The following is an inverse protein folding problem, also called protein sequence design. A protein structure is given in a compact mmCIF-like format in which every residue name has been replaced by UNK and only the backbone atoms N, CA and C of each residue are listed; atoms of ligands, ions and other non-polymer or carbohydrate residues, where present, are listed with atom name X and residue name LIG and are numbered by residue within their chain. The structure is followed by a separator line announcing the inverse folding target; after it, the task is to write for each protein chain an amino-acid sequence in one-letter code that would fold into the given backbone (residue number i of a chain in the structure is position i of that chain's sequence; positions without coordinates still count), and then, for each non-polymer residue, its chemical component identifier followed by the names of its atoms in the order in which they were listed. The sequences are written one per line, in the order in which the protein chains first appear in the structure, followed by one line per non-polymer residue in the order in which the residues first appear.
data_IF_282051648048
#
_entry.id   IF_282051648048
#
_cell.length_a   1.000
_cell.length_b   1.000
_cell.length_c   1.000
_cell.angle_alpha   90.00
_cell.angle_beta   90.00
_cell.angle_gamma   90.00
#
_symmetry.space_group_name_H-M   'P 1'
#
loop_
_entity.id
_entity.type
_entity.pdbx_description
1 polymer ?
#
# COMPACT_ATOMS: atom_id res chain seq x y z
N UNK A 1 -13.07 -54.21 -11.64
CA UNK A 1 -14.57 -53.77 -11.31
C UNK A 1 -14.95 -53.62 -10.05
N UNK A 2 -15.18 -51.97 -10.73
CA UNK A 2 -16.24 -51.04 -9.35
C UNK A 2 -17.46 -51.24 -10.03
N UNK A 3 -18.35 -51.17 -8.77
CA UNK A 3 -20.16 -50.98 -8.73
C UNK A 3 -20.14 -49.95 -9.03
N UNK A 4 -21.38 -49.49 -9.80
CA UNK A 4 -22.32 -48.60 -10.36
C UNK A 4 -22.70 -47.16 -8.94
N UNK A 5 -22.91 -46.47 -9.03
CA UNK A 5 -23.47 -44.83 -8.06
C UNK A 5 -24.66 -45.00 -9.51
N UNK A 6 -25.95 -44.59 -8.38
CA UNK A 6 -26.92 -44.32 -9.46
C UNK A 6 -27.01 -42.59 -9.38
N UNK A 7 -28.12 -41.82 -9.78
CA UNK A 7 -27.84 -40.67 -10.63
C UNK A 7 -28.71 -40.13 -9.24
N UNK A 8 -28.31 -38.68 -8.80
CA UNK A 8 -28.74 -37.64 -7.96
C UNK A 8 -29.79 -36.64 -9.11
N UNK A 9 -31.16 -36.49 -7.95
CA UNK A 9 -32.25 -36.02 -8.37
C UNK A 9 -32.11 -34.75 -8.46
N UNK A 10 -32.50 -33.67 -8.84
CA UNK A 10 -33.00 -32.49 -9.13
C UNK A 10 -33.49 -31.61 -8.30
N UNK A 11 -33.29 -31.05 -7.23
CA UNK A 11 -34.60 -30.03 -6.26
C UNK A 11 -34.62 -29.30 -6.77
N UNK A 12 -35.60 -28.65 -7.34
CA UNK A 12 -35.88 -27.38 -7.79
C UNK A 12 -36.07 -26.11 -6.60
N UNK A 13 -35.66 -25.31 -7.13
CA UNK A 13 -35.89 -23.82 -6.73
C UNK A 13 -36.98 -23.02 -6.44
N UNK A 14 -37.78 -22.74 -5.61
CA UNK A 14 -39.15 -21.72 -5.55
C UNK A 14 -38.44 -20.28 -5.80
N UNK A 15 -39.39 -20.00 -6.50
CA UNK A 15 -39.86 -17.99 -7.00
C UNK A 15 -40.02 -17.52 -6.15
N UNK A 16 -39.27 -16.33 -6.13
CA UNK A 16 -39.94 -14.90 -5.51
C UNK A 16 -41.30 -14.55 -4.81
N UNK A 17 -40.59 -14.10 -3.19
CA UNK A 17 -41.71 -13.69 -2.59
C UNK A 17 -40.91 -11.71 -2.64
N UNK A 18 -41.82 -10.96 -2.95
CA UNK A 18 -42.08 -9.15 -2.72
C UNK A 18 -42.24 -8.90 -1.50
N UNK A 19 -41.04 -8.29 -0.74
CA UNK A 19 -41.41 -8.08 0.78
C UNK A 19 -41.74 -6.32 0.87
N UNK A 20 -42.36 -5.64 0.72
CA UNK A 20 -42.90 -4.81 1.43
C UNK A 20 -41.97 -4.07 2.63
N UNK A 21 -41.51 -2.61 2.88
CA UNK A 21 -41.04 -2.31 4.22
C UNK A 21 -42.18 -1.49 4.95
N UNK A 22 -42.10 -2.66 5.98
CA UNK A 22 -42.75 -1.70 7.13
C UNK A 22 -41.86 -1.29 8.16
N UNK A 23 -42.02 0.22 8.72
CA UNK A 23 -42.01 0.94 9.26
C UNK A 23 -42.15 1.19 10.73
N UNK A 24 -41.64 0.80 11.80
CA UNK A 24 -42.39 1.08 12.82
C UNK A 24 -41.39 2.40 13.51
N UNK A 25 -42.78 3.48 13.95
CA UNK A 25 -41.96 4.95 14.47
C UNK A 25 -41.30 4.41 15.61
N UNK A 26 -40.18 4.41 16.38
CA UNK A 26 -39.51 4.54 17.54
C UNK A 26 -39.69 5.72 17.98
N UNK A 27 -40.34 6.36 18.93
CA UNK A 27 -40.65 7.86 19.77
C UNK A 27 -39.21 7.98 20.88
N UNK A 28 -38.88 9.21 20.73
CA UNK A 28 -37.76 9.51 21.09
C UNK A 28 -38.14 10.48 22.21
N UNK A 29 -37.51 10.07 24.05
CA UNK A 29 -37.49 11.25 24.52
C UNK A 29 -36.51 12.41 24.44
N UNK A 30 -37.61 13.32 24.69
CA UNK A 30 -36.72 15.13 24.69
C UNK A 30 -35.52 15.22 25.98
N UNK A 31 -34.29 14.96 25.57
CA UNK A 31 -33.64 15.67 27.08
C UNK A 31 -32.94 17.18 26.09
N UNK A 32 -32.91 17.99 26.51
CA UNK A 32 -32.48 19.63 26.63
C UNK A 32 -31.31 19.63 26.76
N UNK A 33 -30.06 19.58 26.57
CA UNK A 33 -29.02 20.68 26.70
C UNK A 33 -27.95 21.15 25.82
N UNK A 34 -28.17 22.75 25.27
CA UNK A 34 -27.62 23.26 24.01
C UNK A 34 -26.35 23.47 25.21
N UNK A 35 -24.93 22.53 24.61
CA UNK A 35 -23.55 23.55 24.56
C UNK A 35 -22.98 24.25 23.09
N UNK A 36 -23.07 25.10 23.18
CA UNK A 36 -22.61 25.77 22.13
C UNK A 36 -21.24 25.38 21.33
N UNK A 37 -21.50 25.58 20.15
CA UNK A 37 -20.44 25.30 19.27
C UNK A 37 -19.46 26.64 19.02
N UNK A 38 -17.84 27.19 19.09
CA UNK A 38 -17.47 28.20 19.08
C UNK A 38 -17.48 28.26 17.62
N UNK A 39 -18.18 30.31 16.99
CA UNK A 39 -18.26 30.48 16.17
C UNK A 39 -16.79 31.13 15.60
N UNK A 40 -16.82 30.50 14.34
CA UNK A 40 -15.47 30.67 13.78
C UNK A 40 -15.90 31.76 12.46
N UNK A 41 -16.26 32.95 13.10
CA UNK A 41 -16.21 33.97 11.82
C UNK A 41 -14.61 34.96 11.87
N UNK A 42 -14.22 34.26 10.73
CA UNK A 42 -12.77 34.84 10.03
C UNK A 42 -13.50 36.40 9.32
N UNK A 43 -12.33 37.05 8.78
CA UNK A 43 -12.24 38.37 8.47
C UNK A 43 -13.27 38.38 7.05
N UNK A 44 -13.51 39.80 6.34
CA UNK A 44 -14.94 39.71 5.76
C UNK A 44 -13.41 39.56 4.31
N UNK A 45 -13.33 38.80 3.58
CA UNK A 45 -13.14 38.93 2.17
C UNK A 45 -13.61 39.70 1.17
N UNK A 46 -13.53 41.06 1.31
CA UNK A 46 -13.81 41.73 -0.04
C UNK A 46 -12.55 41.77 -1.03
N UNK A 47 -12.38 40.87 -1.66
CA UNK A 47 -11.57 41.09 -3.12
C UNK A 47 -12.39 40.27 -4.68
N UNK A 48 -12.65 41.31 -5.18
CA UNK A 48 -13.45 40.89 -6.53
C UNK A 48 -12.23 40.09 -6.84
N UNK A 49 -12.84 38.74 -7.27
CA UNK A 49 -12.09 37.52 -8.21
C UNK A 49 -12.16 38.25 -9.70
N UNK A 50 -11.35 38.72 -10.41
CA UNK A 50 -10.98 39.01 -11.72
C UNK A 50 -11.00 36.92 -12.52
N UNK A 51 -11.82 36.46 -12.53
CA UNK A 51 -11.72 35.01 -13.27
C UNK A 51 -10.91 35.47 -14.56
N UNK A 52 -9.58 35.31 -13.91
CA UNK A 52 -8.77 34.94 -15.67
C UNK A 52 -9.27 33.82 -16.41
N UNK A 53 -9.42 33.07 -17.12
CA UNK A 53 -9.43 31.61 -17.77
C UNK A 53 -9.10 30.72 -17.52
N UNK A 54 -8.73 29.91 -16.49
CA UNK A 54 -8.14 28.68 -16.16
C UNK A 54 -7.49 28.34 -17.49
N UNK A 55 -6.05 28.75 -17.65
CA UNK A 55 -5.10 28.31 -18.58
C UNK A 55 -4.92 26.74 -17.68
N UNK A 56 -4.99 25.86 -18.90
CA UNK A 56 -4.57 24.30 -18.54
C UNK A 56 -3.72 24.54 -18.37
N UNK A 57 -3.16 24.31 -16.83
CA UNK A 57 -0.85 24.13 -16.50
C UNK A 57 -1.13 23.01 -16.91
N UNK A 58 0.26 23.15 -18.17
CA UNK A 58 0.89 21.89 -18.52
C UNK A 58 0.85 21.03 -17.39
N UNK A 59 0.34 20.19 -17.11
CA UNK A 59 0.73 19.18 -16.52
C UNK A 59 2.23 18.18 -16.78
N UNK A 60 2.94 18.48 -15.54
CA UNK A 60 4.44 18.05 -15.86
C UNK A 60 4.67 16.36 -16.72
N UNK A 61 5.03 16.25 -17.30
CA UNK A 61 5.34 15.09 -18.05
C UNK A 61 6.79 14.55 -17.98
N UNK A 62 7.01 13.30 -18.26
CA UNK A 62 8.55 13.23 -18.37
C UNK A 62 7.72 12.05 -19.86
N UNK A 63 8.99 11.75 -20.81
CA UNK A 63 8.79 11.05 -21.86
C UNK A 63 10.35 10.18 -21.55
N UNK A 64 10.11 8.76 -21.69
CA UNK A 64 11.33 7.90 -21.89
C UNK A 64 11.35 7.20 -23.14
N UNK A 65 12.88 7.33 -23.56
CA UNK A 65 13.02 7.49 -25.08
C UNK A 65 13.69 6.14 -24.93
N UNK A 66 13.12 5.26 -26.12
CA UNK A 66 14.19 3.92 -26.04
C UNK A 66 15.39 3.79 -25.90
N UNK A 67 15.98 3.19 -25.18
CA UNK A 67 17.50 2.92 -25.37
C UNK A 67 18.00 2.35 -26.69
N UNK A 68 19.08 2.08 -27.66
CA UNK A 68 19.81 1.16 -28.47
C UNK A 68 20.60 0.53 -28.35
N UNK A 69 20.97 0.51 -26.82
CA UNK A 69 22.06 -0.57 -26.57
C UNK A 69 21.36 -1.13 -25.18
N UNK A 70 21.66 -2.57 -24.99
CA UNK A 70 21.38 -3.36 -23.43
C UNK A 70 21.81 -2.14 -22.29
N UNK A 71 20.86 -2.05 -21.34
CA UNK A 71 21.13 -1.28 -20.10
C UNK A 71 21.89 -2.07 -19.18
N UNK A 72 23.11 -1.87 -18.90
CA UNK A 72 23.97 -2.48 -17.87
C UNK A 72 24.62 -1.09 -17.30
N UNK A 73 25.18 -1.76 -15.56
CA UNK A 73 25.12 -1.07 -14.83
C UNK A 73 25.12 -1.66 -13.36
N UNK A 74 25.21 -0.30 -12.33
CA UNK A 74 24.63 -0.79 -10.58
C UNK A 74 23.98 0.15 -10.45
N UNK A 75 22.67 0.04 -9.96
CA UNK A 75 21.86 0.50 -9.30
C UNK A 75 21.13 0.06 -8.18
N UNK A 76 21.42 0.70 -6.82
CA UNK A 76 20.29 -0.24 -5.77
C UNK A 76 19.35 0.33 -5.58
N UNK A 77 18.14 -0.20 -5.78
CA UNK A 77 17.08 0.51 -4.95
C UNK A 77 16.89 1.08 -3.45
N UNK A 78 15.84 1.72 -3.75
CA UNK A 78 15.92 2.06 -2.24
C UNK A 78 15.47 1.40 -0.95
N UNK A 79 15.66 1.73 0.16
CA UNK A 79 15.17 0.56 1.00
C UNK A 79 13.60 0.70 1.58
N UNK A 80 13.31 -0.44 2.08
CA UNK A 80 11.55 -1.03 1.74
C UNK A 80 11.18 0.06 2.14
N UNK A 81 10.05 0.42 1.70
CA UNK A 81 9.01 1.08 2.26
C UNK A 81 7.82 0.95 3.44
N UNK A 82 7.94 -0.53 3.40
CA UNK A 82 7.36 -1.52 4.48
C UNK A 82 7.47 -1.45 5.13
N UNK A 83 9.01 -2.10 5.29
CA UNK A 83 9.87 -2.24 6.50
C UNK A 83 9.89 -1.41 6.94
N UNK A 84 10.31 -0.07 6.98
CA UNK A 84 10.78 1.07 6.96
C UNK A 84 9.72 1.63 7.89
N UNK A 85 8.14 1.81 7.17
CA UNK A 85 6.74 2.17 8.15
C UNK A 85 6.76 1.39 9.57
N UNK A 86 7.41 -0.14 8.96
CA UNK A 86 7.08 -0.77 10.47
C UNK A 86 8.30 -0.66 11.64
N UNK A 87 9.07 -0.65 10.94
CA UNK A 87 10.34 -0.14 12.18
C UNK A 87 10.21 1.47 12.77
N UNK A 88 9.50 1.96 11.89
CA UNK A 88 9.52 3.22 12.89
C UNK A 88 8.29 3.66 13.61
N UNK A 89 7.28 2.69 13.21
CA UNK A 89 6.81 1.94 14.41
C UNK A 89 6.60 1.93 15.46
N UNK A 90 7.67 0.49 15.61
CA UNK A 90 7.74 -0.32 16.33
C UNK A 90 9.30 0.64 17.02
N UNK A 91 9.92 0.73 16.19
CA UNK A 91 11.16 1.97 17.46
C UNK A 91 10.70 3.04 18.26
N UNK A 92 9.51 3.75 17.80
CA UNK A 92 8.19 4.73 18.29
C UNK A 92 7.85 3.93 19.26
N UNK A 93 7.18 2.87 19.89
CA UNK A 93 6.54 2.32 20.48
C UNK A 93 7.26 1.43 21.68
N UNK A 94 8.73 1.07 21.46
CA UNK A 94 9.87 0.71 22.21
C UNK A 94 10.49 1.79 23.18
N UNK A 95 10.98 1.45 24.30
CA UNK A 95 11.19 2.20 25.50
C UNK A 95 13.25 2.00 24.81
N UNK A 96 13.82 3.65 24.15
CA UNK A 96 15.21 3.52 24.44
C UNK A 96 15.73 3.94 23.41
N UNK A 97 16.55 3.93 22.33
CA UNK A 97 16.94 4.23 21.45
C UNK A 97 17.22 3.01 20.23
N UNK A 98 16.91 3.33 18.97
CA UNK A 98 17.18 2.42 17.72
C UNK A 98 17.81 3.12 16.50
N UNK A 99 18.64 2.39 16.22
CA UNK A 99 18.76 3.31 15.21
C UNK A 99 18.51 1.84 13.69
N UNK A 100 17.59 2.58 12.53
CA UNK A 100 17.37 2.22 11.40
C UNK A 100 17.81 2.40 10.21
N UNK A 101 19.27 1.46 10.14
CA UNK A 101 19.60 1.83 8.66
C UNK A 101 19.07 1.21 7.49
N UNK A 102 19.60 1.65 6.22
CA UNK A 102 19.50 1.36 5.22
C UNK A 102 17.63 1.97 4.80
N UNK A 103 17.08 2.85 5.46
CA UNK A 103 15.85 2.95 5.40
C UNK A 103 15.23 3.89 4.30
N UNK A 104 14.54 3.83 3.91
CA UNK A 104 14.00 4.64 2.84
C UNK A 104 13.34 6.20 3.81
N UNK A 105 13.95 7.26 2.95
CA UNK A 105 13.35 8.44 2.66
C UNK A 105 12.79 9.19 1.96
N UNK A 106 11.22 8.96 2.14
CA UNK A 106 10.18 9.26 1.14
C UNK A 106 9.03 10.20 1.71
N UNK A 107 8.11 10.40 0.90
CA UNK A 107 6.84 11.04 0.90
C UNK A 107 6.13 10.30 2.45
N UNK A 108 5.95 9.15 2.17
CA UNK A 108 5.16 7.80 2.80
C UNK A 108 6.02 7.98 4.58
N UNK A 109 7.47 7.65 4.15
CA UNK A 109 8.26 7.63 5.36
C UNK A 109 8.22 9.04 6.47
N UNK A 110 7.99 10.46 5.51
CA UNK A 110 8.31 11.86 6.18
C UNK A 110 6.95 11.75 6.79
N UNK A 111 5.73 11.24 6.29
CA UNK A 111 4.75 11.34 7.00
C UNK A 111 4.48 10.37 8.28
N UNK A 112 4.93 9.43 8.41
CA UNK A 112 4.88 8.50 9.22
C UNK A 112 5.94 9.45 10.46
N UNK A 113 7.24 9.63 10.15
CA UNK A 113 7.88 10.35 11.15
C UNK A 113 7.57 11.53 11.62
N UNK A 114 6.80 12.54 10.77
CA UNK A 114 6.20 13.48 11.18
C UNK A 114 5.07 13.44 12.26
N UNK A 115 4.29 12.57 11.90
CA UNK A 115 3.10 11.86 13.11
C UNK A 115 3.71 11.32 14.31
N UNK A 116 4.96 10.81 14.15
CA UNK A 116 5.36 10.22 15.57
C UNK A 116 6.20 11.09 16.27
N UNK A 117 6.68 12.07 15.76
CA UNK A 117 7.31 13.43 16.90
C UNK A 117 6.25 14.03 17.23
N UNK A 118 4.95 14.26 16.54
CA UNK A 118 4.18 15.09 17.38
C UNK A 118 3.43 14.04 18.14
N UNK A 119 3.23 12.99 18.07
CA UNK A 119 3.31 12.15 19.28
C UNK A 119 4.19 11.92 20.30
N UNK A 120 5.36 12.60 20.43
CA UNK A 120 6.12 12.77 21.64
C UNK A 120 7.29 11.97 21.59
N UNK A 121 7.48 11.24 20.19
CA UNK A 121 8.79 10.88 19.53
C UNK A 121 10.12 11.44 19.36
N UNK A 122 11.36 11.32 20.05
CA UNK A 122 11.87 11.93 18.88
C UNK A 122 12.58 11.21 18.01
N UNK A 123 12.90 11.95 16.69
CA UNK A 123 13.14 11.04 15.73
C UNK A 123 14.76 11.85 15.16
N UNK A 124 15.74 11.50 14.95
CA UNK A 124 16.87 12.21 14.23
C UNK A 124 17.10 11.72 12.70
N UNK A 125 17.48 12.42 11.80
CA UNK A 125 17.92 12.18 10.47
C UNK A 125 19.32 12.58 10.06
N UNK A 126 20.19 11.46 10.54
CA UNK A 126 21.70 12.11 10.61
C UNK A 126 22.41 11.58 9.18
N UNK A 127 21.99 11.16 8.00
CA UNK A 127 22.08 10.65 7.18
C UNK A 127 20.65 10.33 5.67
N UNK A 128 20.67 10.10 4.52
CA UNK A 128 19.54 10.00 3.57
C UNK A 128 19.14 8.71 3.77
N UNK A 129 19.75 7.47 4.76
CA UNK A 129 19.49 6.33 5.06
C UNK A 129 19.21 5.90 6.14
N UNK A 130 19.17 7.31 7.58
CA UNK A 130 19.25 6.50 8.62
C UNK A 130 18.10 7.26 9.75
N UNK A 131 17.37 6.17 10.35
CA UNK A 131 16.46 7.24 11.10
C UNK A 131 17.20 6.81 12.39
N UNK A 132 17.46 8.09 13.97
CA UNK A 132 18.00 7.01 14.85
C UNK A 132 16.60 7.84 15.86
N UNK A 133 15.66 6.65 16.44
CA UNK A 133 14.23 7.13 17.35
C UNK A 133 14.60 6.53 18.23
N UNK A 134 14.26 7.67 19.45
CA UNK A 134 14.32 7.48 20.82
C UNK A 134 12.91 7.11 20.93
N UNK A 135 12.34 6.01 21.53
CA UNK A 135 10.61 6.16 22.26
C UNK A 135 10.96 5.77 24.04
N UNK A 136 9.68 6.02 24.41
CA UNK A 136 9.52 6.54 25.57
C UNK A 136 8.72 5.13 25.80
N UNK A 137 8.39 4.38 25.27
CA UNK A 137 7.77 3.15 25.50
C UNK A 137 6.24 3.65 25.43
N UNK A 138 5.64 4.66 24.81
CA UNK A 138 4.22 5.31 24.91
C UNK A 138 3.99 6.43 23.63
N UNK A 139 3.50 6.32 23.00
CA UNK A 139 2.80 7.64 22.57
C UNK A 139 2.23 8.80 23.13
N UNK A 140 2.36 9.96 22.87
CA UNK A 140 1.40 10.91 23.39
C UNK A 140 0.30 11.60 22.63
N UNK A 141 -1.06 12.52 23.61
CA UNK A 141 -1.99 12.77 22.96
C UNK A 141 -1.48 14.02 21.93
N UNK A 142 -1.28 13.64 20.36
CA UNK A 142 -0.80 14.68 19.73
C UNK A 142 -1.59 16.29 19.95
N UNK A 143 -1.44 17.69 19.71
CA UNK A 143 -1.87 19.14 19.97
C UNK A 143 -2.88 18.94 18.68
N UNK A 144 -2.30 18.30 17.54
CA UNK A 144 -3.45 19.09 16.32
C UNK A 144 -3.69 17.67 15.75
N UNK A 145 -4.69 17.38 14.54
CA UNK A 145 -4.95 16.43 13.84
C UNK A 145 -3.64 15.52 13.28
N UNK A 146 -3.12 14.57 13.55
CA UNK A 146 -2.69 13.62 12.28
C UNK A 146 -2.79 13.25 10.76
N UNK A 147 -2.06 14.60 10.10
CA UNK A 147 -1.76 14.85 8.56
C UNK A 147 -1.28 13.56 8.29
N UNK A 148 -1.54 12.55 7.22
CA UNK A 148 -1.10 11.62 6.95
C UNK A 148 -0.26 11.62 5.37
N UNK A 149 -1.12 12.68 4.45
CA UNK A 149 -0.95 12.73 2.98
C UNK A 149 -1.40 11.25 2.43
N UNK A 150 -0.78 10.41 1.71
CA UNK A 150 -1.48 9.55 0.76
C UNK A 150 -1.03 8.37 1.54
N UNK A 151 -0.02 8.29 2.54
CA UNK A 151 0.74 7.26 3.51
C UNK A 151 -0.29 6.26 3.53
N UNK A 152 -0.55 5.05 3.09
CA UNK A 152 -1.39 4.46 3.21
C UNK A 152 -0.82 3.30 4.52
N UNK A 153 0.09 3.17 4.68
CA UNK A 153 0.44 2.33 5.31
C UNK A 153 1.11 2.90 6.94
N UNK A 154 1.42 4.15 6.81
CA UNK A 154 1.25 5.03 8.06
C UNK A 154 -0.32 5.28 8.87
N UNK A 155 -1.30 5.32 7.76
CA UNK A 155 -2.31 5.24 7.64
C UNK A 155 -3.18 4.40 8.62
N UNK A 156 -3.18 3.34 8.33
CA UNK A 156 -3.76 2.34 8.61
C UNK A 156 -2.80 1.60 9.98
N UNK A 157 -1.66 1.61 10.01
CA UNK A 157 -0.71 1.47 11.01
C UNK A 157 -0.98 2.46 12.54
N UNK A 158 -1.31 3.76 12.03
CA UNK A 158 -1.41 4.28 13.23
C UNK A 158 -2.75 4.87 14.13
N UNK A 159 -3.45 4.41 12.86
CA UNK A 159 -5.02 4.32 13.19
C UNK A 159 -5.44 3.46 14.90
N UNK A 160 -4.55 2.27 14.45
CA UNK A 160 -4.52 1.22 15.33
C UNK A 160 -3.48 1.52 16.76
N UNK A 161 -2.52 1.92 16.29
CA UNK A 161 -1.62 2.42 17.62
C UNK A 161 -2.17 3.72 18.60
N UNK A 162 -2.71 4.44 17.62
CA UNK A 162 -3.04 5.53 18.76
C UNK A 162 -4.39 5.23 19.49
N UNK A 163 -4.71 4.03 19.22
CA UNK A 163 -5.73 3.16 20.79
C UNK A 163 -5.10 3.14 22.15
N UNK A 164 -3.50 3.05 22.07
CA UNK A 164 -2.55 3.36 23.10
C UNK A 164 -2.50 4.82 24.00
N UNK A 165 -3.40 5.74 23.31
CA UNK A 165 -3.14 6.82 23.83
C UNK A 165 -4.18 7.33 24.52
N UNK A 166 -4.20 8.22 26.02
CA UNK A 166 -5.32 8.37 26.99
C UNK A 166 -5.72 9.62 25.77
N UNK A 167 -7.20 9.53 25.42
CA UNK A 167 -7.90 11.14 24.31
C UNK A 167 -7.78 10.42 23.16
N UNK A 168 -8.38 12.12 22.50
CA UNK A 168 -9.04 12.20 21.10
C UNK A 168 -8.01 12.24 20.28
N UNK A 169 -7.61 11.20 19.13
CA UNK A 169 -6.64 11.02 18.21
C UNK A 169 -7.36 11.51 16.63
N UNK A 170 -7.27 12.32 15.74
CA UNK A 170 -7.86 12.64 14.36
C UNK A 170 -6.77 12.16 13.17
N UNK A 171 -7.04 11.82 12.60
CA UNK A 171 -5.91 11.15 11.62
C UNK A 171 -6.37 11.43 10.11
N UNK A 172 -5.96 12.13 9.25
CA UNK A 172 -6.50 12.84 7.82
C UNK A 172 -5.41 12.65 6.93
N UNK A 173 -5.66 12.93 5.72
CA UNK A 173 -4.72 12.93 4.46
C UNK A 173 -5.68 13.24 3.09
N UNK A 174 -4.70 13.82 2.34
CA UNK A 174 -5.18 14.58 1.31
C UNK A 174 -6.12 13.50 0.26
N UNK A 175 -6.93 14.27 -0.19
CA UNK A 175 -8.40 13.42 -1.22
C UNK A 175 -7.88 12.31 -1.77
N UNK A 176 -6.91 11.65 -2.13
CA UNK A 176 -6.64 10.20 -2.00
C UNK A 176 -6.53 9.29 -1.10
N UNK A 177 -5.97 9.60 0.09
CA UNK A 177 -6.15 9.05 1.24
C UNK A 177 -7.85 9.14 1.78
N UNK A 178 -8.56 10.08 1.41
CA UNK A 178 -10.33 10.41 1.99
C UNK A 178 -11.06 9.39 1.46
N UNK A 179 -10.86 8.61 0.11
CA UNK A 179 -11.19 7.52 -0.53
C UNK A 179 -10.42 5.68 -0.18
N UNK A 180 -9.68 6.00 0.43
CA UNK A 180 -8.99 5.06 0.79
C UNK A 180 -9.86 4.29 1.96
N UNK A 181 -10.66 2.88 1.84
CA UNK A 181 -10.89 2.35 3.19
C UNK A 181 -10.36 1.78 3.88
N UNK A 182 -10.72 1.93 5.19
CA UNK A 182 -10.29 1.64 6.37
C UNK A 182 -11.06 1.15 7.25
N UNK A 183 -12.31 0.67 6.75
CA UNK A 183 -13.31 0.36 7.74
C UNK A 183 -13.75 -1.27 8.10
N UNK A 184 -13.21 -1.88 7.95
CA UNK A 184 -12.74 -3.59 8.28
C UNK A 184 -11.68 -2.68 9.40
N UNK A 185 -10.68 -2.28 9.54
CA UNK A 185 -9.67 -1.86 10.92
C UNK A 185 -10.63 -1.28 11.76
N UNK A 186 -11.52 -0.07 11.55
CA UNK A 186 -12.37 0.35 12.26
C UNK A 186 -13.25 -0.36 13.42
N UNK A 187 -13.70 -1.11 12.20
CA UNK A 187 -15.30 -2.19 12.84
C UNK A 187 -14.13 -3.39 14.19
N UNK A 188 -13.36 -3.97 13.50
CA UNK A 188 -12.52 -4.68 14.38
C UNK A 188 -12.16 -4.06 15.86
N UNK A 189 -11.66 -2.62 16.10
CA UNK A 189 -10.96 -1.55 17.05
C UNK A 189 -12.87 -1.51 18.02
N UNK A 190 -13.80 -1.13 17.62
CA UNK A 190 -15.26 -0.63 17.84
C UNK A 190 -15.87 -1.88 18.65
N UNK A 191 -15.35 -3.41 17.79
CA UNK A 191 -15.89 -4.53 18.65
C UNK A 191 -15.10 -4.53 19.88
N UNK A 192 -13.88 -4.33 20.24
CA UNK A 192 -13.00 -4.58 20.92
C UNK A 192 -12.83 -3.55 22.16
N UNK A 193 -14.33 -2.67 22.00
CA UNK A 193 -14.05 -1.27 22.80
C UNK A 193 -13.22 -0.59 23.06
N UNK A 194 -12.44 0.37 21.63
CA UNK A 194 -12.10 1.35 21.28
C UNK A 194 -13.12 2.10 20.31
N UNK A 195 -13.53 3.24 20.61
CA UNK A 195 -14.27 4.18 19.96
C UNK A 195 -13.62 4.72 19.17
N UNK A 196 -14.40 4.92 17.66
CA UNK A 196 -13.85 4.65 16.39
C UNK A 196 -15.22 5.58 15.53
N UNK A 197 -14.35 6.35 15.05
CA UNK A 197 -15.64 7.87 13.95
C UNK A 197 -14.94 7.80 12.69
N UNK A 198 -15.89 7.55 11.71
CA UNK A 198 -15.73 7.88 10.43
C UNK A 198 -16.98 7.70 9.54
N UNK A 199 -17.10 8.99 9.25
CA UNK A 199 -18.94 8.81 8.50
C UNK A 199 -18.43 8.52 7.16
N UNK A 200 -17.49 8.11 6.46
CA UNK A 200 -17.19 7.37 5.06
C UNK A 200 -16.88 5.70 4.90
N UNK A 201 -16.33 5.39 6.52
CA UNK A 201 -15.31 4.48 6.17
C UNK A 201 -14.17 4.84 5.97
N UNK A 202 -13.73 5.99 5.42
CA UNK A 202 -12.69 6.09 4.72
C UNK A 202 -12.44 7.51 5.82
N UNK A 203 -10.43 7.75 6.04
CA UNK A 203 -10.02 8.94 6.77
C UNK A 203 -11.20 10.18 6.16
N UNK A 204 -10.93 11.25 7.10
CA UNK A 204 -10.55 11.32 8.28
C UNK A 204 -11.44 10.14 9.37
N UNK A 205 -10.74 9.56 10.37
CA UNK A 205 -11.00 8.72 11.33
C UNK A 205 -10.65 9.45 12.49
N UNK A 206 -11.62 9.10 13.80
CA UNK A 206 -10.95 9.89 14.97
C UNK A 206 -11.28 8.55 16.06
N UNK A 207 -10.15 8.54 16.79
CA UNK A 207 -10.17 7.54 17.50
C UNK A 207 -9.94 7.84 18.97
N UNK A 208 -11.10 7.49 19.54
CA UNK A 208 -10.99 7.87 21.08
C UNK A 208 -10.28 6.70 21.88
N UNK A 209 -8.79 6.84 21.95
CA UNK A 209 -7.70 5.85 22.75
C UNK A 209 -7.86 5.72 24.19
N UNK A 210 -7.98 4.51 24.46
CA UNK A 210 -7.94 3.67 25.86
C UNK A 210 -6.95 4.17 26.63
N UNK A 211 -5.32 4.40 26.37
CA UNK A 211 -4.51 3.57 26.75
C UNK A 211 -3.88 2.19 27.24
N UNK A 212 -5.06 1.80 27.40
CA UNK A 212 -4.48 0.48 27.93
C UNK A 212 -5.42 -0.48 27.17
N UNK A 213 -5.17 -1.26 26.10
CA UNK A 213 -6.13 -1.69 25.11
C UNK A 213 -6.20 -3.15 26.12
N UNK A 214 -7.66 -3.82 26.39
CA UNK A 214 -8.20 -4.70 26.82
C UNK A 214 -8.55 -5.68 26.38
N UNK A 215 -8.82 -5.51 25.00
CA UNK A 215 -9.26 -6.77 24.33
C UNK A 215 -8.08 -8.26 24.33
N UNK A 216 -9.33 -9.42 23.73
CA UNK A 216 -9.17 -10.71 24.14
C UNK A 216 -8.45 -10.73 23.13
N UNK A 217 -9.15 -10.53 21.97
CA UNK A 217 -9.06 -11.26 20.64
C UNK A 217 -9.62 -10.12 19.25
N UNK A 218 -9.05 -9.88 18.36
CA UNK A 218 -9.06 -8.75 17.38
C UNK A 218 -9.45 -10.30 16.44
N UNK A 219 -10.68 -10.11 15.74
CA UNK A 219 -10.85 -10.86 14.31
C UNK A 219 -11.19 -9.85 13.12
N UNK A 220 -10.17 -9.97 12.27
CA UNK A 220 -10.24 -9.31 10.81
C UNK A 220 -10.26 -9.86 9.68
N UNK A 221 -11.13 -9.57 8.60
CA UNK A 221 -10.59 -10.25 7.22
C UNK A 221 -9.27 -9.38 6.88
N UNK A 222 -8.87 -10.44 6.42
CA UNK A 222 -7.50 -10.05 5.65
C UNK A 222 -7.22 -10.34 4.07
N UNK A 223 -8.82 -10.47 3.60
CA UNK A 223 -8.74 -10.36 2.00
C UNK A 223 -8.46 -9.08 2.04
N UNK A 224 -8.75 -8.17 1.88
CA UNK A 224 -9.07 -6.70 1.30
C UNK A 224 -7.75 -6.07 1.48
N UNK A 225 -6.93 -6.55 2.84
CA UNK A 225 -5.25 -5.77 3.14
C UNK A 225 -4.83 -6.51 4.12
N UNK A 226 -3.64 -6.90 4.21
CA UNK A 226 -2.54 -6.88 4.98
C UNK A 226 -2.47 -6.09 6.12
N UNK A 227 -2.71 -5.04 5.61
CA UNK A 227 -1.95 -3.80 6.44
C UNK A 227 -3.10 -3.75 7.74
N UNK A 228 -4.42 -4.08 7.72
CA UNK A 228 -5.18 -4.16 8.81
C UNK A 228 -4.42 -5.43 10.11
N UNK A 229 -4.40 -6.48 9.28
CA UNK A 229 -3.90 -7.27 9.90
C UNK A 229 -2.22 -6.65 10.75
N UNK A 230 -1.71 -5.99 10.09
CA UNK A 230 -0.32 -5.98 10.82
C UNK A 230 -0.44 -5.18 11.73
N UNK A 231 -1.68 -3.85 11.34
CA UNK A 231 -1.93 -3.01 12.29
C UNK A 231 -2.30 -3.62 13.99
N UNK A 232 -2.90 -4.68 13.39
CA UNK A 232 -4.08 -5.30 15.21
C UNK A 232 -2.99 -6.01 15.85
N UNK A 233 -1.41 -6.65 14.93
CA UNK A 233 -0.88 -7.25 15.31
C UNK A 233 0.40 -6.98 16.24
N UNK A 234 0.32 -5.21 15.50
CA UNK A 234 1.35 -4.67 16.25
C UNK A 234 0.82 -3.51 17.74
N UNK A 235 -0.70 -3.55 17.36
CA UNK A 235 -0.97 -3.12 18.72
C UNK A 235 -1.57 -4.23 19.74
N UNK A 236 -1.47 -5.33 19.22
CA UNK A 236 -1.72 -6.46 20.50
C UNK A 236 -0.43 -6.62 21.46
N UNK A 237 1.14 -6.46 20.78
CA UNK A 237 2.19 -6.30 21.66
C UNK A 237 2.25 -5.19 23.26
N UNK A 238 1.06 -4.39 22.49
CA UNK A 238 1.17 -3.31 23.43
C UNK A 238 -0.21 -3.11 24.54
N UNK A 239 -0.60 -4.08 24.28
CA UNK A 239 -1.90 -4.79 25.56
C UNK A 239 -1.84 -4.72 26.70
N UNK A 240 -2.98 -4.70 27.47
CA UNK A 240 -2.82 -4.72 29.26
C UNK A 240 -2.45 -6.75 29.62
N UNK A 241 -3.19 -7.63 28.58
CA UNK A 241 -3.25 -9.31 28.48
C UNK A 241 -2.31 -9.46 26.88
N UNK A 242 -1.43 -10.32 26.97
CA UNK A 242 -2.37 -11.31 25.43
C UNK A 242 -3.05 -11.55 24.96
N UNK A 243 -2.71 -10.77 23.59
CA UNK A 243 -4.26 -10.49 22.81
C UNK A 243 -3.80 -12.26 21.53
N UNK A 244 -5.03 -12.11 21.13
CA UNK A 244 -5.33 -12.98 19.56
C UNK A 244 -5.90 -11.84 18.50
N UNK A 245 -4.97 -12.35 17.80
CA UNK A 245 -4.92 -11.27 16.28
C UNK A 245 -5.74 -12.66 15.08
N UNK A 246 -7.17 -13.01 15.08
CA UNK A 246 -7.47 -14.11 13.95
C UNK A 246 -8.17 -13.46 12.74
N UNK A 247 -7.66 -14.02 11.52
CA UNK A 247 -8.06 -14.03 10.27
C UNK A 247 -9.49 -14.31 10.29
N UNK A 248 -10.74 -13.63 9.45
CA UNK A 248 -11.66 -14.30 9.23
C UNK A 248 -11.87 -14.02 7.87
N UNK A 249 -12.44 -14.96 6.91
CA UNK A 249 -12.75 -15.26 5.70
C UNK A 249 -11.51 -16.44 4.92
N UNK A 250 -11.38 -16.77 3.89
CA UNK A 250 -10.96 -17.71 3.39
C UNK A 250 -9.68 -17.31 2.46
N UNK A 251 -9.29 -15.82 2.28
CA UNK A 251 -8.25 -15.84 1.40
C UNK A 251 -7.41 -14.51 2.37
N UNK A 252 -6.04 -15.04 2.78
CA UNK A 252 -5.06 -13.71 3.13
C UNK A 252 -4.35 -13.01 1.78
N UNK A 253 -4.94 -11.93 1.29
CA UNK A 253 -4.43 -11.01 0.46
C UNK A 253 -2.93 -10.66 1.03
N UNK A 254 -1.78 -10.85 -0.05
CA UNK A 254 -0.43 -10.76 0.24
C UNK A 254 -0.02 -11.27 2.65
N UNK A 255 -0.35 -12.34 2.09
CA UNK A 255 0.62 -12.75 3.67
C UNK A 255 2.08 -12.62 4.04
N UNK A 256 2.45 -12.81 3.10
CA UNK A 256 3.83 -12.28 2.98
C UNK A 256 4.22 -11.13 3.72
N UNK A 257 3.20 -10.09 3.80
CA UNK A 257 3.43 -8.58 4.74
C UNK A 257 3.04 -9.01 6.09
N UNK A 258 2.49 -10.42 6.43
CA UNK A 258 1.89 -10.42 7.46
C UNK A 258 3.11 -11.13 8.10
N UNK A 259 3.73 -11.77 7.32
CA UNK A 259 4.83 -12.70 8.06
C UNK A 259 6.15 -11.36 8.48
N UNK A 260 6.40 -10.53 7.47
CA UNK A 260 7.53 -9.40 7.42
C UNK A 260 6.80 -8.55 8.97
N UNK A 261 5.37 -8.29 9.12
CA UNK A 261 5.63 -7.68 10.59
C UNK A 261 5.55 -8.49 11.70
N UNK A 262 5.44 -9.85 11.54
CA UNK A 262 5.39 -10.79 12.74
C UNK A 262 7.60 -10.62 13.11
N UNK A 263 7.98 -11.07 12.02
CA UNK A 263 9.74 -10.69 11.84
C UNK A 263 9.90 -9.60 12.33
N UNK A 264 9.54 -7.77 12.10
CA UNK A 264 9.83 -7.03 12.46
C UNK A 264 9.44 -6.62 13.82
N UNK A 265 8.56 -7.37 14.31
CA UNK A 265 7.97 -7.33 15.78
C UNK A 265 8.94 -8.36 16.62
N UNK A 266 9.31 -9.46 16.21
CA UNK A 266 9.90 -10.28 16.87
C UNK A 266 11.81 -9.88 16.90
N UNK A 267 12.28 -9.30 16.17
CA UNK A 267 13.64 -8.03 15.85
C UNK A 267 13.21 -7.05 17.26
N UNK A 268 12.30 -6.35 17.47
CA UNK A 268 11.82 -5.58 18.53
C UNK A 268 10.97 -5.97 19.76
N UNK A 269 11.76 -7.51 20.23
CA UNK A 269 11.18 -7.88 21.68
C UNK A 269 9.82 -8.84 21.39
N UNK A 270 8.63 -8.62 20.36
CA UNK A 270 7.45 -9.24 20.88
C UNK A 270 7.90 -10.49 21.17
N UNK A 271 6.91 -10.94 21.73
CA UNK A 271 6.79 -12.60 21.77
C UNK A 271 5.03 -12.74 20.80
N UNK A 272 5.57 -13.48 19.78
CA UNK A 272 4.57 -14.14 18.73
C UNK A 272 4.38 -15.42 18.69
N UNK A 273 3.23 -16.23 18.88
CA UNK A 273 3.16 -17.07 18.93
C UNK A 273 2.29 -17.65 17.54
N UNK A 274 2.12 -18.53 16.67
CA UNK A 274 1.48 -19.01 15.75
C UNK A 274 0.23 -20.13 16.40
N UNK A 275 -1.07 -19.69 16.61
CA UNK A 275 -2.05 -20.70 17.14
C UNK A 275 -2.44 -21.95 15.97
N UNK A 276 -2.45 -21.15 15.06
CA UNK A 276 -2.60 -21.75 14.00
C UNK A 276 -2.47 -21.09 12.43
N UNK A 277 -2.78 -21.34 11.43
CA UNK A 277 -2.52 -20.88 10.12
C UNK A 277 -3.19 -19.53 9.73
N UNK A 278 -4.12 -19.23 10.89
CA UNK A 278 -4.89 -17.45 10.75
C UNK A 278 -4.96 -17.06 11.75
N UNK A 279 -4.06 -17.53 13.09
CA UNK A 279 -4.54 -16.71 14.43
C UNK A 279 -3.00 -17.04 14.72
N UNK A 280 -2.99 -16.04 15.35
CA UNK A 280 -1.49 -15.76 16.55
C UNK A 280 -1.94 -14.99 17.81
N UNK A 281 -1.08 -15.63 18.56
CA UNK A 281 -1.26 -15.26 20.05
C UNK A 281 0.14 -13.97 20.32
N UNK A 282 -0.49 -12.79 20.64
CA UNK A 282 0.78 -12.03 21.03
C UNK A 282 0.54 -11.73 22.39
N UNK A 283 2.05 -11.61 23.24
CA UNK A 283 2.17 -11.49 24.38
C UNK A 283 2.11 -9.81 24.81
N UNK A 284 1.94 -9.92 25.86
CA UNK A 284 1.69 -8.20 26.14
C UNK A 284 3.12 -7.73 27.02
N UNK A 285 3.99 -7.78 25.88
CA UNK A 285 5.46 -7.48 25.83
C UNK A 285 5.84 -5.96 26.06
N UNK A 286 4.87 -5.16 25.08
CA UNK A 286 4.93 -4.02 24.46
C UNK A 286 6.73 -4.49 23.79
N UNK A 287 7.73 -3.02 23.13
CA UNK A 287 8.84 -3.09 22.75
C UNK A 287 9.87 -2.65 23.63
N UNK A 288 11.21 -2.93 22.63
CA UNK A 288 12.21 -2.50 23.63
C UNK A 288 13.10 -2.31 22.45
N UNK A 289 14.05 -1.90 22.11
CA UNK A 289 15.15 -0.67 21.28
C UNK A 289 15.84 -1.58 20.54
N UNK A 290 16.03 -1.63 19.29
CA UNK A 290 16.37 -2.37 18.58
C UNK A 290 17.13 -1.52 17.67
N UNK A 291 18.44 -2.04 17.17
CA UNK A 291 18.80 -1.51 15.83
C UNK A 291 18.79 -2.23 15.02
N UNK A 292 18.07 -1.81 13.49
CA UNK A 292 17.92 -2.86 13.04
C UNK A 292 18.06 -2.40 11.11
N UNK A 293 18.22 -3.16 10.36
CA UNK A 293 19.06 -2.81 9.17
C UNK A 293 17.93 -3.19 8.23
N UNK A 294 17.12 -1.91 7.65
CA UNK A 294 16.49 -2.49 6.77
C UNK A 294 16.82 -2.68 5.32
N UNK A 295 16.17 -3.78 4.85
CA UNK A 295 16.49 -4.23 3.28
C UNK A 295 16.12 -3.25 2.17
N UNK A 296 16.69 -3.39 0.92
CA UNK A 296 16.24 -2.75 -0.38
C UNK A 296 14.99 -3.25 -0.75
N UNK A 297 13.91 -2.10 -0.79
CA UNK A 297 12.68 -2.27 -1.66
C UNK A 297 12.63 -3.40 -2.62
N UNK A 298 11.90 -4.39 -2.86
CA UNK A 298 11.59 -5.97 -3.55
C UNK A 298 11.03 -5.22 -4.79
N UNK A 299 9.66 -4.52 -4.05
CA UNK A 299 9.21 -4.02 -5.85
C UNK A 299 9.59 -2.78 -6.27
N UNK A 300 10.54 -2.10 -5.25
CA UNK A 300 10.99 -1.35 -6.53
C UNK A 300 12.47 -1.74 -7.55
N UNK A 301 12.56 -2.95 -6.93
CA UNK A 301 14.24 -4.52 -7.86
C UNK A 301 13.21 -4.70 -8.88
N UNK A 302 11.99 -5.19 -9.00
CA UNK A 302 11.16 -5.12 -9.77
C UNK A 302 11.13 -4.87 -11.21
N UNK A 303 11.29 -2.74 -11.23
CA UNK A 303 11.26 -2.14 -12.21
C UNK A 303 12.85 -2.56 -12.78
N UNK A 304 13.65 -2.24 -11.99
CA UNK A 304 15.45 -2.82 -12.66
C UNK A 304 15.31 -3.72 -13.13
N UNK A 305 14.85 -5.17 -12.52
CA UNK A 305 15.08 -6.41 -13.33
C UNK A 305 14.24 -6.68 -14.47
N UNK A 306 12.70 -5.85 -14.66
CA UNK A 306 12.36 -5.65 -15.71
C UNK A 306 12.91 -4.95 -16.75
N UNK A 307 13.60 -3.85 -16.44
CA UNK A 307 14.53 -2.97 -17.74
C UNK A 307 15.51 -4.13 -17.95
N UNK A 308 16.01 -4.79 -17.25
CA UNK A 308 17.25 -5.44 -17.77
C UNK A 308 16.45 -6.52 -18.67
N UNK A 309 15.56 -7.31 -18.20
CA UNK A 309 15.12 -8.76 -19.08
C UNK A 309 14.76 -7.65 -20.74
N UNK A 310 13.66 -6.72 -20.32
CA UNK A 310 13.88 -5.97 -21.79
C UNK A 310 14.33 -5.53 -22.60
N UNK A 311 15.23 -4.60 -21.86
CA UNK A 311 16.97 -4.69 -23.22
C UNK A 311 17.65 -5.40 -23.17
N UNK A 312 17.78 -6.11 -22.53
CA UNK A 312 18.73 -7.88 -22.97
C UNK A 312 20.09 -7.07 -22.17
N UNK A 313 20.20 -6.41 -21.36
CA UNK A 313 21.46 -5.93 -20.34
C UNK A 313 21.85 -6.60 -18.89
N UNK A 314 22.24 -6.08 -18.46
CA UNK A 314 22.56 -6.89 -16.98
C UNK A 314 23.06 -5.94 -15.92
N UNK A 315 21.87 -5.42 -15.08
CA UNK A 315 21.69 -4.43 -13.80
C UNK A 315 22.12 -4.96 -12.51
N UNK A 316 23.47 -4.82 -12.25
CA UNK A 316 23.90 -5.48 -10.42
C UNK A 316 22.61 -4.50 -9.61
N UNK A 317 21.60 -4.87 -8.91
CA UNK A 317 20.94 -4.36 -7.96
C UNK A 317 21.74 -4.63 -6.39
N UNK A 318 22.85 -5.50 -6.29
CA UNK A 318 23.79 -5.49 -5.33
C UNK A 318 22.89 -6.26 -3.57
N UNK A 319 21.72 -7.15 -4.46
CA UNK A 319 21.62 -7.89 -3.55
C UNK A 319 20.50 -8.84 -4.25
N UNK A 320 21.00 -10.51 -3.58
CA UNK A 320 20.16 -11.45 -4.70
C UNK A 320 18.50 -11.53 -4.25
N UNK A 321 17.90 -12.11 -5.13
CA UNK A 321 16.32 -12.35 -5.31
C UNK A 321 16.05 -12.73 -3.94
N UNK A 322 16.88 -14.02 -3.92
CA UNK A 322 16.36 -14.60 -2.65
C UNK A 322 16.76 -14.51 -1.21
N UNK A 323 17.92 -13.56 -1.54
CA UNK A 323 17.88 -12.68 0.37
C UNK A 323 16.65 -11.50 0.88
N UNK A 324 15.87 -11.60 -0.31
CA UNK A 324 14.68 -10.68 0.17
C UNK A 324 13.59 -11.38 0.82
N UNK A 325 13.46 -10.75 2.48
CA UNK A 325 11.88 -11.28 2.93
C UNK A 325 10.83 -10.51 2.88
N UNK A 326 10.57 -9.60 1.53
CA UNK A 326 9.56 -9.17 1.56
C UNK A 326 9.05 -9.73 0.17
N UNK A 327 7.37 -10.56 -0.03
CA UNK A 327 6.87 -11.01 -0.56
C UNK A 327 6.94 -10.78 -2.11
N UNK A 328 7.05 -9.34 -2.42
CA UNK A 328 7.22 -9.21 -4.24
C UNK A 328 8.89 -9.55 -5.09
N UNK A 329 9.46 -10.14 -4.35
CA UNK A 329 10.50 -10.51 -4.37
C UNK A 329 10.86 -12.08 -5.26
N UNK A 330 9.52 -12.36 -4.92
CA UNK A 330 8.97 -13.19 -5.84
C UNK A 330 8.45 -13.28 -7.56
N UNK A 331 8.26 -11.90 -8.16
CA UNK A 331 8.28 -11.31 -9.53
C UNK A 331 9.88 -11.76 -9.96
N UNK A 332 10.91 -11.76 -9.26
CA UNK A 332 11.62 -11.96 -10.16
C UNK A 332 11.72 -13.43 -10.69
N UNK A 333 11.41 -14.71 -10.11
CA UNK A 333 10.96 -15.55 -11.09
C UNK A 333 10.08 -15.66 -12.00
N UNK A 334 9.25 -14.69 -11.79
CA UNK A 334 8.10 -14.93 -13.26
C UNK A 334 8.98 -13.72 -14.16
N UNK A 335 9.92 -12.85 -13.44
CA UNK A 335 10.34 -11.76 -14.99
C UNK A 335 11.49 -12.58 -15.88
N UNK A 336 12.45 -13.16 -15.14
CA UNK A 336 13.27 -14.47 -15.76
C UNK A 336 12.65 -15.45 -16.54
N UNK A 337 11.57 -15.62 -16.61
CA UNK A 337 10.78 -16.39 -17.85
C UNK A 337 10.34 -15.52 -18.48
N UNK A 338 10.88 -13.97 -19.16
CA UNK A 338 10.38 -13.44 -20.15
C UNK A 338 11.55 -13.38 -21.15
N UNK A 339 10.95 -13.80 -22.59
CA UNK A 339 9.99 -13.28 -23.17
C UNK A 339 8.68 -14.36 -23.06
N UNK A 340 8.50 -15.82 -22.25
CA UNK A 340 7.66 -16.74 -22.18
C UNK A 340 7.18 -16.97 -20.89
N UNK A 341 6.65 -15.63 -20.35
CA UNK A 341 5.71 -15.45 -18.90
C UNK A 341 4.61 -16.84 -19.26
N UNK A 342 4.90 -16.98 -17.82
CA UNK A 342 3.38 -18.27 -17.58
C UNK A 342 2.26 -17.55 -18.06
N UNK A 343 1.30 -18.31 -18.33
CA UNK A 343 0.12 -17.83 -19.19
C UNK A 343 -0.60 -17.24 -17.74
N UNK A 344 -0.68 -17.25 -16.53
CA UNK A 344 -1.39 -16.99 -15.54
C UNK A 344 -0.45 -16.73 -14.27
N UNK A 345 -0.73 -15.40 -13.62
CA UNK A 345 0.00 -14.94 -12.90
C UNK A 345 -0.98 -14.56 -11.51
N UNK A 346 -0.56 -15.43 -10.41
CA UNK A 346 -1.40 -15.15 -9.04
C UNK A 346 -1.04 -13.64 -8.47
N UNK A 347 -1.38 -13.03 -7.87
CA UNK A 347 -1.22 -11.35 -7.70
C UNK A 347 -1.27 -11.15 -6.39
N UNK A 348 -2.33 -11.93 -5.87
CA UNK A 348 -2.43 -11.77 -4.50
C UNK A 348 -1.30 -11.98 -3.73
N UNK A 349 -0.45 -12.75 -3.69
CA UNK A 349 0.83 -12.79 -3.03
C UNK A 349 2.21 -11.87 -3.32
N UNK A 350 2.03 -10.86 -4.01
CA UNK A 350 2.84 -9.86 -4.88
C UNK A 350 2.83 -8.90 -5.33
N UNK A 351 1.34 -8.74 -4.80
CA UNK A 351 0.59 -7.74 -5.20
C UNK A 351 1.03 -6.09 -5.59
N UNK A 352 2.72 -5.19 -5.36
CA UNK A 352 2.94 -4.31 -5.54
C UNK A 352 3.85 -4.43 -6.86
N UNK A 353 3.88 -6.19 -6.95
CA UNK A 353 4.49 -6.17 -8.29
C UNK A 353 4.04 -6.22 -9.53
N UNK A 354 3.05 -6.62 -9.44
CA UNK A 354 1.46 -6.92 -10.22
C UNK A 354 1.84 -5.49 -11.88
N UNK A 355 1.75 -4.40 -11.15
CA UNK A 355 2.17 -3.47 -12.43
C UNK A 355 3.42 -3.18 -13.00
N UNK A 356 4.20 -4.02 -12.85
CA UNK A 356 5.58 -4.33 -13.36
C UNK A 356 5.27 -5.18 -14.43
N UNK A 357 4.72 -6.76 -13.75
CA UNK A 357 4.76 -7.59 -14.66
C UNK A 357 3.52 -7.80 -15.55
N UNK A 358 2.85 -6.68 -15.38
CA UNK A 358 1.77 -6.18 -16.35
C UNK A 358 2.08 -5.40 -17.56
N UNK A 359 3.10 -4.85 -17.46
CA UNK A 359 3.81 -3.78 -18.47
C UNK A 359 4.35 -4.55 -19.00
N UNK A 360 5.37 -5.31 -18.63
CA UNK A 360 6.04 -6.90 -18.98
C UNK A 360 5.28 -7.35 -19.92
N UNK A 361 4.51 -8.12 -19.73
CA UNK A 361 3.37 -9.55 -20.54
C UNK A 361 2.78 -8.59 -21.80
N UNK A 362 2.66 -7.08 -21.71
CA UNK A 362 2.65 -6.69 -23.39
C UNK A 362 3.33 -6.80 -24.13
N UNK A 363 4.46 -7.06 -23.67
CA UNK A 363 5.56 -7.49 -24.74
C UNK A 363 6.08 -8.92 -24.82
N UNK A 364 5.30 -9.75 -23.99
CA UNK A 364 5.67 -11.30 -24.26
C UNK A 364 4.88 -12.51 -25.30
N UNK A 365 5.74 -13.06 -25.66
CA UNK A 365 4.88 -14.17 -26.95
C UNK A 365 3.91 -14.49 -26.60
N UNK A 366 3.48 -14.51 -25.46
CA UNK A 366 2.25 -14.86 -25.26
C UNK A 366 0.88 -14.49 -24.52
N UNK A 367 -0.10 -14.58 -24.34
CA UNK A 367 -1.23 -14.03 -23.27
C UNK A 367 -0.74 -14.07 -21.72
N UNK A 368 -1.18 -12.92 -21.34
CA UNK A 368 -0.82 -13.31 -19.83
C UNK A 368 -1.90 -12.49 -18.91
N UNK A 369 -2.69 -13.63 -18.03
CA UNK A 369 -3.96 -13.72 -17.10
C UNK A 369 -3.41 -13.34 -15.76
N UNK A 370 -3.53 -12.63 -15.32
CA UNK A 370 -3.24 -11.63 -13.70
C UNK A 370 -4.39 -11.99 -12.93
N UNK A 371 -4.30 -12.64 -12.53
CA UNK A 371 -5.51 -13.14 -10.84
C UNK A 371 -5.64 -12.72 -9.86
N UNK A 372 -6.54 -12.95 -8.49
CA UNK A 372 -6.67 -12.47 -7.11
C UNK A 372 -6.67 -10.75 -7.32
N UNK A 373 -6.49 -9.63 -8.17
CA UNK A 373 -6.20 -8.21 -7.93
C UNK A 373 -7.11 -7.92 -7.33
N UNK A 374 -8.58 -8.18 -6.39
CA UNK A 374 -9.15 -7.16 -5.93
C UNK A 374 -8.91 -6.20 -5.14
N UNK A 375 -7.67 -6.79 -4.32
CA UNK A 375 -6.64 -5.73 -3.74
C UNK A 375 -6.39 -4.65 -4.02
N UNK A 376 -6.12 -4.68 -5.66
CA UNK A 376 -4.90 -3.42 -6.28
C UNK A 376 -6.11 -2.60 -6.49
N UNK A 377 -7.34 -2.18 -6.88
CA UNK A 377 -8.50 -1.69 -6.86
C UNK A 377 -8.86 -0.61 -5.68
N UNK A 378 -8.06 -0.89 -4.44
CA UNK A 378 -8.15 0.19 -3.34
C UNK A 378 -6.87 0.82 -3.01
N UNK A 379 -5.62 0.20 -3.51
CA UNK A 379 -4.75 1.25 -3.24
C UNK A 379 -4.65 2.63 -3.45
N UNK A 380 -3.46 3.59 -4.06
CA UNK A 380 -3.63 4.45 -4.84
C UNK A 380 -4.53 5.41 -5.23
N UNK A 381 -5.20 4.66 -6.39
CA UNK A 381 -5.75 4.42 -7.51
C UNK A 381 -6.80 2.87 -7.66
N UNK A 382 -7.46 2.32 -8.03
CA UNK A 382 -7.69 1.61 -9.31
C UNK A 382 -6.59 1.27 -10.13
N UNK A 383 -5.31 0.16 -9.39
CA UNK A 383 -4.94 -0.08 -10.52
C UNK A 383 -4.81 -1.13 -11.58
N UNK A 384 -5.85 -1.85 -11.02
CA UNK A 384 -6.14 -2.89 -12.31
C UNK A 384 -7.20 -1.93 -13.78
N UNK A 385 -7.87 -0.77 -13.29
CA UNK A 385 -8.05 0.34 -14.36
C UNK A 385 -6.92 1.04 -15.17
N UNK A 386 -6.10 1.47 -13.92
CA UNK A 386 -4.99 2.18 -14.31
C UNK A 386 -4.13 1.37 -15.32
N UNK A 387 -3.87 0.76 -15.30
CA UNK A 387 -3.19 -0.72 -15.98
C UNK A 387 -3.76 -0.52 -17.29
N UNK A 388 -4.85 -1.65 -17.36
CA UNK A 388 -5.97 -1.51 -18.72
C UNK A 388 -6.09 -0.36 -19.71
N UNK A 389 -6.15 0.96 -18.83
CA UNK A 389 -6.40 2.38 -19.76
C UNK A 389 -5.12 2.77 -20.12
N UNK A 390 -4.09 2.91 -19.47
CA UNK A 390 -2.15 2.72 -19.79
C UNK A 390 -2.15 1.71 -21.00
N UNK A 391 -2.39 0.38 -20.79
CA UNK A 391 -1.70 -0.45 -21.78
C UNK A 391 -2.45 -0.04 -23.47
N UNK A 392 -3.90 0.52 -23.08
CA UNK A 392 -4.85 0.35 -24.19
C UNK A 392 -4.85 1.80 -24.94
N UNK A 393 -3.48 2.84 -24.13
CA UNK A 393 -3.72 3.79 -25.01
C UNK A 393 -2.22 3.90 -25.41
N UNK A 394 -1.64 2.88 -25.13
CA UNK A 394 -0.06 2.48 -26.09
C UNK A 394 -0.72 1.75 -27.07
N UNK A 395 -1.56 0.56 -26.97
CA UNK A 395 -2.47 -0.17 -28.28
C UNK A 395 -3.74 -0.64 -27.95
N UNK A 396 -4.86 -0.05 -28.42
CA UNK A 396 -5.94 -0.62 -28.14
C UNK A 396 -5.91 -1.86 -28.62
N UNK A 397 -7.09 -2.57 -27.28
CA UNK A 397 -7.19 -4.29 -27.18
C UNK A 397 -6.34 -4.78 -26.45
N UNK A 398 -5.05 -4.22 -26.28
CA UNK A 398 -3.72 -4.67 -25.51
C UNK A 398 -4.09 -5.56 -24.01
N UNK A 399 -4.55 -4.84 -23.34
CA UNK A 399 -5.04 -5.58 -22.27
C UNK A 399 -7.01 -5.53 -21.90
N UNK A 400 -7.60 -6.17 -20.98
CA UNK A 400 -8.57 -6.07 -20.77
C UNK A 400 -9.09 -6.88 -19.44
N UNK A 401 -10.24 -6.41 -18.85
CA UNK A 401 -10.51 -6.62 -17.69
C UNK A 401 -11.66 -7.89 -17.60
N UNK A 402 -11.75 -8.68 -16.62
CA UNK A 402 -13.01 -9.64 -16.20
C UNK A 402 -13.14 -9.57 -14.69
N UNK A 403 -13.84 -9.10 -14.56
CA UNK A 403 -13.80 -9.08 -12.88
C UNK A 403 -12.92 -8.82 -12.27
N UNK A 404 -12.30 -8.86 -11.58
CA UNK A 404 -10.83 -8.73 -10.44
C UNK A 404 -9.78 -8.96 -11.60
N UNK A 405 -9.58 -9.76 -12.65
CA UNK A 405 -8.49 -10.24 -13.47
C UNK A 405 -7.99 -9.28 -14.47
N UNK A 406 -6.83 -9.33 -14.80
CA UNK A 406 -6.58 -8.37 -16.15
C UNK A 406 -5.32 -9.43 -16.65
N UNK A 407 -6.51 -9.41 -18.25
CA UNK A 407 -5.76 -10.21 -19.07
C UNK A 407 -5.10 -9.18 -20.06
N UNK A 408 -3.47 -9.21 -19.88
CA UNK A 408 -2.64 -8.42 -21.61
C UNK A 408 -2.52 -9.49 -22.78
N UNK A 409 -3.06 -9.09 -23.94
CA UNK A 409 -2.89 -9.50 -24.91
C UNK A 409 -1.67 -10.20 -25.46
N UNK A 410 -0.36 -9.65 -25.18
CA UNK A 410 0.59 -9.43 -25.72
C UNK A 410 1.26 -9.17 -26.86
N UNK A 411 2.14 -8.60 -27.41
CA UNK A 411 2.36 -8.24 -28.72
C UNK A 411 3.68 -8.35 -29.21
N UNK A 412 4.70 -8.81 -28.92
CA UNK A 412 6.34 -8.70 -29.29
C UNK A 412 6.46 -7.79 -30.20
N UNK A 413 5.95 -7.10 -31.16
CA UNK A 413 5.73 -6.56 -32.07
C UNK A 413 6.22 -5.19 -31.98
N UNK A 414 4.90 -4.86 -30.67
CA UNK A 414 5.31 -3.23 -30.00
C UNK A 414 6.90 -2.98 -30.16
N UNK A 415 7.80 -3.72 -29.78
CA UNK A 415 9.09 -3.48 -29.69
C UNK A 415 9.88 -2.97 -31.08
N UNK A 416 10.16 -1.87 -30.86
CA UNK A 416 10.81 -0.45 -31.61
C UNK A 416 9.67 0.60 -32.73
N UNK A 417 8.17 0.44 -32.21
CA UNK A 417 7.24 0.94 -32.80
C UNK A 417 7.39 2.41 -31.64
N UNK A 418 6.61 3.76 -32.32
CA UNK A 418 5.90 4.50 -31.75
C UNK A 418 4.60 4.84 -31.56
N UNK A 419 4.62 5.79 -30.36
CA UNK A 419 2.68 6.11 -30.32
C UNK A 419 3.04 7.18 -29.67
N UNK A 420 1.76 8.34 -29.50
CA UNK A 420 1.54 9.16 -28.63
C UNK A 420 0.54 8.88 -27.68
N UNK A 421 1.04 7.73 -26.98
CA UNK A 421 0.55 7.55 -25.37
C UNK A 421 0.54 8.76 -24.39
N UNK A 422 -0.55 9.33 -23.69
CA UNK A 422 -0.17 10.19 -22.56
C UNK A 422 -0.77 9.49 -21.10
N UNK A 423 -0.05 8.70 -20.62
CA UNK A 423 -0.26 7.88 -19.42
C UNK A 423 -0.55 8.72 -17.81
N UNK A 424 -1.97 8.68 -17.68
CA UNK A 424 -2.45 9.07 -16.22
C UNK A 424 -1.89 8.40 -15.25
N UNK A 425 -1.10 8.56 -14.55
CA UNK A 425 -0.55 7.92 -12.84
C UNK A 425 -1.48 7.96 -12.20
N UNK A 426 -2.77 8.76 -12.65
CA UNK A 426 -3.50 9.23 -10.67
C UNK A 426 -2.58 9.26 -9.42
N UNK A 427 -1.70 10.10 -10.28
CA UNK A 427 -0.58 10.47 -8.33
C UNK A 427 0.30 9.08 -8.37
N UNK A 428 -0.47 7.83 -8.64
CA UNK A 428 0.22 6.40 -8.19
C UNK A 428 1.76 6.39 -8.70
N UNK A 429 2.68 6.29 -7.78
CA UNK A 429 3.86 6.13 -8.35
C UNK A 429 4.25 4.40 -9.23
N UNK A 430 3.26 4.01 -9.15
CA UNK A 430 3.96 2.23 -9.81
C UNK A 430 3.55 2.58 -10.96
N UNK A 431 2.20 3.39 -11.37
CA UNK A 431 1.86 3.72 -12.51
C UNK A 431 3.17 4.10 -13.46
N UNK A 432 3.38 5.21 -12.85
CA UNK A 432 4.18 6.28 -13.60
C UNK A 432 5.61 5.31 -13.27
N UNK A 433 5.91 4.49 -12.61
CA UNK A 433 7.04 3.56 -13.21
C UNK A 433 7.23 2.64 -13.87
N UNK A 434 6.07 1.58 -13.69
CA UNK A 434 6.09 0.66 -14.36
C UNK A 434 5.45 0.83 -16.13
N UNK A 435 5.12 2.11 -16.89
CA UNK A 435 4.57 2.48 -17.54
C UNK A 435 6.45 3.31 -18.38
N UNK A 436 6.79 3.76 -17.40
CA UNK A 436 8.84 3.89 -17.81
C UNK A 436 9.33 2.99 -18.81
N UNK A 437 9.07 1.81 -18.41
CA UNK A 437 9.59 0.17 -18.81
C UNK A 437 9.09 0.40 -20.56
N UNK A 438 7.23 0.48 -20.62
CA UNK A 438 7.20 0.82 -21.77
C UNK A 438 8.15 1.06 -22.49
N UNK A 439 8.15 2.97 -21.82
CA UNK A 439 9.05 3.51 -22.77
C UNK A 439 10.39 3.17 -22.88
N UNK A 440 10.91 1.96 -22.20
CA UNK A 440 12.41 1.89 -22.99
C UNK A 440 12.24 0.41 -24.25
N UNK A 441 10.86 0.61 -24.44
CA UNK A 441 10.72 0.03 -26.11
C UNK A 441 9.78 0.13 -26.74
N UNK A 442 8.91 1.23 -27.06
CA UNK A 442 8.14 2.09 -27.32
C UNK A 442 8.12 3.85 -27.13
N UNK A 443 8.36 4.57 -28.39
CA UNK A 443 9.00 5.87 -28.41
C UNK A 443 7.80 6.73 -28.47
N UNK A 444 7.75 7.99 -27.42
CA UNK A 444 6.52 8.72 -27.77
C UNK A 444 5.35 8.08 -26.38
N UNK A 445 5.76 7.79 -25.32
CA UNK A 445 4.71 7.81 -24.01
C UNK A 445 5.73 8.52 -23.16
N UNK A 446 4.33 9.53 -23.08
CA UNK A 446 4.44 10.36 -21.97
C UNK A 446 3.45 9.97 -20.68
N UNK A 447 4.30 10.13 -19.35
CA UNK A 447 4.15 9.67 -18.53
C UNK A 447 3.74 11.48 -17.54
N UNK A 448 2.55 11.55 -17.09
CA UNK A 448 2.07 12.48 -16.51
C UNK A 448 2.14 12.46 -15.09
N UNK A 449 2.50 13.33 -14.00
CA UNK A 449 3.14 13.66 -13.11
C UNK A 449 4.06 12.58 -12.17
N UNK A 450 5.59 12.87 -13.03
CA UNK A 450 6.50 12.12 -12.53
C UNK A 450 6.92 12.44 -11.08
N UNK A 451 6.43 13.18 -10.68
CA UNK A 451 7.07 13.66 -8.95
C UNK A 451 6.46 12.93 -8.21
N UNK A 452 5.31 12.21 -8.54
CA UNK A 452 4.93 10.90 -7.81
C UNK A 452 5.37 9.58 -7.44
N UNK A 453 6.64 9.29 -7.98
CA UNK A 453 7.41 8.27 -7.38
C UNK A 453 8.40 8.64 -6.16
N UNK A 454 8.73 10.02 -6.13
CA UNK A 454 8.64 10.29 -4.46
C UNK A 454 8.63 9.72 -3.42
N UNK A 455 7.02 9.08 -3.39
CA UNK A 455 6.38 8.58 -2.66
C UNK A 455 7.08 7.00 -1.76
N UNK A 456 7.48 6.25 -2.42
CA UNK A 456 8.73 5.51 -2.74
C UNK A 456 10.12 5.24 -3.23
N UNK A 457 10.42 5.75 -4.23
CA UNK A 457 11.48 5.87 -5.66
C UNK A 457 11.67 7.46 -5.64
N UNK A 458 12.04 8.15 -4.71
CA UNK A 458 12.46 9.70 -5.13
C UNK A 458 13.22 9.40 -6.31
N UNK A 459 14.72 8.89 -6.36
CA UNK A 459 15.65 9.22 -7.24
C UNK A 459 15.16 8.01 -8.34
N UNK A 460 14.08 7.42 -8.58
CA UNK A 460 14.32 6.83 -9.64
C UNK A 460 14.27 7.51 -11.22
N UNK A 461 14.08 8.63 -11.84
CA UNK A 461 14.18 9.02 -12.94
C UNK A 461 15.71 9.20 -12.79
N UNK A 462 16.66 9.35 -12.17
CA UNK A 462 18.29 9.50 -11.90
C UNK A 462 18.96 8.09 -11.96
N UNK A 463 18.05 7.09 -11.89
CA UNK A 463 18.57 5.53 -11.57
C UNK A 463 18.48 5.31 -12.79
N UNK A 464 16.93 5.81 -13.67
CA UNK A 464 17.31 5.34 -15.28
C UNK A 464 18.51 6.33 -15.97
N UNK A 465 18.42 7.34 -15.48
CA UNK A 465 19.68 8.02 -15.90
C UNK A 465 20.64 7.15 -16.20
N UNK A 466 20.95 7.18 -15.07
CA UNK A 466 22.44 6.48 -14.84
C UNK A 466 22.47 5.29 -15.31
N UNK A 467 21.97 4.40 -15.98
CA UNK A 467 21.71 3.45 -16.98
C UNK A 467 22.20 4.04 -18.12
N UNK A 468 22.42 5.06 -18.43
CA UNK A 468 22.05 5.70 -19.85
C UNK A 468 20.69 5.80 -20.93
N UNK A 469 19.59 6.30 -19.86
CA UNK A 469 18.09 6.46 -20.41
C UNK A 469 17.83 7.77 -20.72
N UNK A 470 17.80 7.97 -22.02
CA UNK A 470 17.30 9.64 -22.15
C UNK A 470 15.76 10.16 -21.64
N UNK A 471 16.05 10.74 -21.20
CA UNK A 471 14.21 11.65 -20.63
C UNK A 471 14.58 12.98 -20.41
N UNK A 472 12.93 13.29 -21.67
CA UNK A 472 12.69 14.69 -21.68
C UNK A 472 11.35 15.06 -20.76
N UNK A 473 11.49 16.20 -19.90
CA UNK A 473 10.53 16.81 -19.34
C UNK A 473 9.62 17.87 -19.88
#
# INVERSE_FOLDING_TARGET
MYPDRPPSQASQLPQSGRCTPNNPRITTPRSTSTAALPDYSGPPADRALNQEPCTLSSQKTVTVTPPNFPLTGKVAPPGSKSITNRALLLAALAKGTSRLSGALKSDDTRHMSVALRQMGVTIDEPDDTTFVVTGSGKLQLPAQPLFLGNAGTAMRFLTAAVATVQGTVVLTGDDYMQKRPIGPLLTTLGQNGIQVDSPTGCPPVTVHGVGKVQAKRFEIDGGLSSQYVSALLMLAACGEAPIEVALTGKDIGARGYVDLTLDCMRAFGAQVEAVDDTTWRVAATGYTAHDYLIEPDASAATYLWAAEVLTGGHIDIGVAAQDFTQPDAKAQAVIAQFPNMQATVVGSQMQDAIPTLAVLAAFNNTPVRFTELANLRVKECDRVQALHDGLNEIRPGLATIEGDDLLVASDPALAGTSCSALIDTHADHRIAMCFALAGLKVSGIRIQDPDCVAKTYPEYWNALGSLGVALSY
#
